data_IF_512245962478
#
_entry.id   IF_512245962478
#
_cell.length_a   1.000
_cell.length_b   1.000
_cell.length_c   1.000
_cell.angle_alpha   90.00
_cell.angle_beta   90.00
_cell.angle_gamma   90.00
#
_symmetry.space_group_name_H-M   'P 1'
#
loop_
_entity.id
_entity.type
_entity.pdbx_description
1 polymer ?
#
# COMPACT_ATOMS: atom_id res chain seq x y z
N UNK A 1 22.38 -13.20 -18.65
CA UNK A 1 22.94 -11.68 -17.76
C UNK A 1 23.39 -12.68 -16.65
N UNK A 2 22.41 -12.40 -15.84
CA UNK A 2 22.71 -12.88 -14.35
C UNK A 2 22.90 -14.12 -13.87
N UNK A 3 22.97 -14.81 -15.41
CA UNK A 3 23.60 -15.94 -15.34
C UNK A 3 24.80 -15.96 -15.60
N UNK A 4 25.31 -15.12 -16.34
CA UNK A 4 27.08 -14.98 -16.29
C UNK A 4 27.39 -14.42 -14.71
N UNK A 5 26.74 -13.77 -13.87
CA UNK A 5 27.39 -13.44 -12.53
C UNK A 5 27.09 -15.05 -12.08
N UNK A 6 26.23 -15.82 -12.09
CA UNK A 6 25.84 -17.22 -11.36
C UNK A 6 27.60 -17.79 -11.64
N UNK A 7 27.51 -18.07 -12.74
CA UNK A 7 29.16 -18.30 -13.62
C UNK A 7 30.64 -17.34 -13.07
N UNK A 8 30.22 -16.55 -11.97
CA UNK A 8 31.39 -16.07 -11.15
C UNK A 8 32.07 -14.75 -12.37
N UNK A 9 31.46 -14.58 -13.21
CA UNK A 9 31.61 -12.99 -13.76
C UNK A 9 31.49 -11.85 -13.12
N UNK A 10 32.39 -11.23 -12.77
CA UNK A 10 32.45 -9.45 -11.92
C UNK A 10 31.18 -8.85 -12.39
N UNK A 11 30.45 -8.27 -10.94
CA UNK A 11 29.33 -7.31 -11.89
C UNK A 11 30.11 -6.22 -12.76
N UNK A 12 31.20 -5.76 -12.55
CA UNK A 12 31.36 -4.31 -12.93
C UNK A 12 31.92 -5.00 -14.84
N UNK A 13 31.94 -6.25 -15.25
CA UNK A 13 32.28 -7.00 -16.61
C UNK A 13 30.94 -6.94 -17.30
N UNK A 14 29.71 -7.59 -16.20
CA UNK A 14 28.35 -7.89 -16.90
C UNK A 14 27.77 -6.58 -17.19
N UNK A 15 28.12 -5.71 -16.18
CA UNK A 15 27.40 -4.29 -16.04
C UNK A 15 28.17 -3.43 -17.50
N UNK A 16 29.83 -3.22 -17.96
CA UNK A 16 29.98 -3.53 -19.17
C UNK A 16 29.51 -3.93 -20.52
N UNK A 17 29.37 -4.80 -20.34
CA UNK A 17 29.28 -5.80 -21.54
C UNK A 17 27.40 -5.65 -22.18
N UNK A 18 26.97 -5.84 -20.81
CA UNK A 18 25.26 -5.85 -21.15
C UNK A 18 25.19 -4.62 -20.79
N UNK A 19 25.71 -3.53 -20.92
CA UNK A 19 25.49 -1.74 -21.04
C UNK A 19 24.08 -1.14 -20.09
N UNK A 20 24.60 -1.85 -19.00
CA UNK A 20 23.65 -1.69 -17.43
C UNK A 20 24.53 -1.29 -16.35
N UNK A 21 23.68 -0.45 -15.45
CA UNK A 21 24.01 0.30 -14.09
C UNK A 21 24.51 -0.89 -13.14
N UNK A 22 25.85 -0.92 -12.37
CA UNK A 22 25.89 -1.98 -11.36
C UNK A 22 24.42 -1.77 -10.00
N UNK A 23 23.98 -0.88 -9.64
CA UNK A 23 22.79 -1.02 -9.10
C UNK A 23 21.51 -1.45 -9.78
N UNK A 24 21.27 -1.82 -10.83
CA UNK A 24 20.40 -2.63 -12.15
C UNK A 24 20.58 -3.87 -11.72
N UNK A 25 22.25 -4.36 -11.86
CA UNK A 25 22.24 -5.72 -11.51
C UNK A 25 22.09 -6.05 -10.29
N UNK A 26 22.62 -5.18 -9.33
CA UNK A 26 22.00 -5.73 -7.34
C UNK A 26 20.46 -5.69 -7.59
N UNK A 27 19.39 -4.42 -7.78
CA UNK A 27 18.35 -4.67 -7.92
C UNK A 27 17.73 -6.20 -8.25
N UNK A 28 17.97 -6.32 -9.46
CA UNK A 28 17.87 -7.55 -10.36
C UNK A 28 18.31 -8.94 -9.13
N UNK A 29 19.82 -9.34 -8.32
CA UNK A 29 19.75 -10.20 -7.62
C UNK A 29 19.02 -10.09 -6.48
N UNK A 30 18.95 -9.26 -5.61
CA UNK A 30 17.95 -9.05 -4.72
C UNK A 30 16.51 -9.62 -4.94
N UNK A 31 16.16 -9.03 -6.22
CA UNK A 31 14.75 -9.30 -6.29
C UNK A 31 14.69 -10.84 -6.48
N UNK A 32 15.50 -11.42 -7.34
CA UNK A 32 15.84 -12.87 -7.40
C UNK A 32 15.78 -13.93 -6.39
N UNK A 33 16.64 -13.60 -5.53
CA UNK A 33 16.95 -14.09 -4.22
C UNK A 33 15.24 -13.75 -3.33
N UNK A 34 14.41 -12.91 -3.56
CA UNK A 34 13.81 -12.73 -1.97
C UNK A 34 12.16 -13.02 -3.17
N UNK A 35 12.02 -13.25 -4.51
CA UNK A 35 11.04 -13.70 -5.40
C UNK A 35 10.86 -14.97 -6.34
N UNK A 36 12.21 -15.52 -6.51
CA UNK A 36 12.48 -16.33 -7.49
C UNK A 36 12.51 -15.93 -8.58
N UNK A 37 11.99 -14.72 -8.93
CA UNK A 37 11.91 -14.22 -10.09
C UNK A 37 12.50 -12.97 -10.56
N UNK A 38 12.80 -12.38 -11.72
CA UNK A 38 13.47 -11.33 -12.38
C UNK A 38 12.77 -10.17 -13.13
N UNK A 39 11.69 -10.84 -13.22
CA UNK A 39 10.55 -9.84 -14.13
C UNK A 39 10.41 -9.01 -13.53
N UNK A 40 9.49 -7.98 -14.23
CA UNK A 40 8.60 -6.63 -13.87
C UNK A 40 8.26 -6.91 -12.83
N UNK A 41 8.14 -6.42 -12.09
CA UNK A 41 6.57 -6.60 -11.38
C UNK A 41 5.33 -6.02 -12.07
N UNK A 42 3.88 -6.89 -11.45
CA UNK A 42 2.75 -5.76 -11.85
C UNK A 42 2.76 -4.23 -11.55
N UNK A 43 2.75 -3.55 -11.96
CA UNK A 43 2.19 -1.73 -11.74
C UNK A 43 1.19 -2.43 -10.51
N UNK A 44 1.25 -1.32 -9.39
CA UNK A 44 0.12 -1.54 -8.40
C UNK A 44 -1.28 -1.13 -9.16
N UNK A 45 -2.43 -1.91 -8.95
CA UNK A 45 -3.71 -1.22 -9.67
C UNK A 45 -4.11 -0.03 -9.48
N UNK A 46 -5.23 0.40 -10.02
CA UNK A 46 -5.61 2.07 -9.88
C UNK A 46 -5.76 2.17 -8.48
N UNK A 47 -5.93 3.22 -7.98
CA UNK A 47 -6.49 3.42 -6.60
C UNK A 47 -8.09 3.08 -6.47
N UNK A 48 -8.22 2.43 -4.90
CA UNK A 48 -9.59 2.13 -4.65
C UNK A 48 -10.74 3.49 -4.83
N UNK A 49 -11.63 3.62 -5.73
CA UNK A 49 -12.44 4.33 -5.47
C UNK A 49 -13.48 5.03 -4.56
N UNK A 50 -13.88 3.81 -3.53
CA UNK A 50 -14.16 4.16 -2.12
C UNK A 50 -12.99 4.55 -1.21
N UNK A 51 -11.81 4.04 -1.63
CA UNK A 51 -11.19 4.77 -0.79
C UNK A 51 -10.59 6.31 -0.45
N UNK A 52 -10.85 6.82 -1.85
CA UNK A 52 -10.19 8.16 -2.20
C UNK A 52 -11.60 8.85 -1.55
N UNK A 53 -12.79 8.23 -1.87
CA UNK A 53 -14.08 8.84 -1.00
C UNK A 53 -13.99 8.89 0.64
N UNK A 54 -13.45 7.59 1.02
CA UNK A 54 -12.75 7.42 2.47
C UNK A 54 -11.82 8.66 2.95
N UNK A 55 -10.84 8.87 2.58
CA UNK A 55 -10.02 9.36 2.84
C UNK A 55 -10.25 11.08 2.62
N UNK A 56 -10.96 11.48 1.93
CA UNK A 56 -11.92 12.78 1.87
C UNK A 56 -13.23 12.90 2.86
N UNK A 57 -13.83 12.09 2.94
CA UNK A 57 -14.62 12.06 4.23
C UNK A 57 -14.57 11.76 5.28
N UNK A 58 -13.71 11.06 6.40
CA UNK A 58 -12.94 10.57 7.22
C UNK A 58 -12.77 11.74 8.60
N UNK A 59 -11.66 12.86 7.94
CA UNK A 59 -11.43 13.63 8.56
C UNK A 59 -12.28 14.46 9.18
N UNK A 60 -13.53 15.07 8.13
CA UNK A 60 -14.56 16.19 9.39
C UNK A 60 -15.39 15.10 10.32
N UNK A 61 -16.03 13.96 9.22
CA UNK A 61 -16.72 13.17 10.16
C UNK A 61 -16.34 12.34 11.38
N UNK A 62 -15.22 11.92 11.74
CA UNK A 62 -14.25 11.59 12.74
C UNK A 62 -14.17 12.64 13.96
N UNK A 63 -13.95 14.24 13.13
CA UNK A 63 -13.71 15.16 14.71
C UNK A 63 -14.88 15.48 15.24
N UNK A 64 -16.31 15.41 14.20
CA UNK A 64 -17.64 15.44 14.59
C UNK A 64 -18.13 14.53 15.33
N UNK A 65 -17.55 12.94 15.26
CA UNK A 65 -18.49 11.86 15.88
C UNK A 65 -17.24 10.74 16.25
N UNK A 66 -15.99 11.49 17.39
CA UNK A 66 -15.46 10.47 17.74
C UNK A 66 -15.74 9.54 18.49
N UNK A 67 -16.75 8.57 19.16
CA UNK A 67 -17.21 7.97 19.82
C UNK A 67 -17.86 7.14 19.21
N UNK A 68 -18.26 7.38 18.05
CA UNK A 68 -18.97 6.36 17.19
C UNK A 68 -18.16 4.90 16.96
N UNK A 69 -18.76 3.51 16.79
CA UNK A 69 -18.55 2.44 16.71
C UNK A 69 -17.79 2.37 14.85
N UNK A 70 -17.58 1.60 14.48
CA UNK A 70 -16.77 1.44 13.27
C UNK A 70 -18.01 1.20 12.40
N UNK A 71 -18.85 0.13 12.92
CA UNK A 71 -20.41 0.21 12.08
C UNK A 71 -21.25 1.27 12.12
N UNK A 72 -21.72 1.96 13.07
CA UNK A 72 -22.20 3.06 12.95
C UNK A 72 -21.35 4.05 11.79
N UNK A 73 -19.95 4.25 12.01
CA UNK A 73 -19.01 4.94 10.76
C UNK A 73 -19.22 3.98 9.44
N UNK A 74 -19.63 2.89 9.30
CA UNK A 74 -20.26 2.30 7.87
C UNK A 74 -21.53 2.69 7.39
N UNK A 75 -22.31 3.05 8.26
CA UNK A 75 -23.86 2.87 8.01
C UNK A 75 -23.93 4.63 7.87
N UNK A 76 -22.82 5.70 8.56
CA UNK A 76 -22.78 7.04 8.41
C UNK A 76 -21.99 7.69 6.79
N UNK A 77 -21.56 6.39 6.64
CA UNK A 77 -21.15 6.47 5.36
C UNK A 77 -21.72 6.02 4.13
N UNK A 78 -22.53 5.39 4.08
CA UNK A 78 -23.41 4.54 3.57
C UNK A 78 -25.07 6.21 3.38
N UNK A 79 -25.05 5.96 4.31
CA UNK A 79 -25.94 7.84 4.37
C UNK A 79 -25.81 8.94 3.68
N UNK A 80 -24.72 9.31 3.52
CA UNK A 80 -23.70 10.46 3.45
C UNK A 80 -23.47 10.22 1.97
N UNK A 81 -22.97 9.32 1.46
CA UNK A 81 -22.35 8.97 0.37
C UNK A 81 -22.92 8.22 -0.94
N UNK A 82 -23.70 7.59 0.08
CA UNK A 82 -24.48 6.58 -1.15
C UNK A 82 -23.79 5.18 -1.03
N UNK A 83 -22.97 4.65 -0.58
CA UNK A 83 -21.69 3.84 -0.85
C UNK A 83 -21.06 2.86 0.53
N UNK A 84 -21.80 1.66 0.25
CA UNK A 84 -21.20 0.77 1.38
C UNK A 84 -19.90 0.16 1.74
N UNK A 85 -19.47 0.03 2.74
CA UNK A 85 -18.46 0.01 3.03
C UNK A 85 -18.03 -1.17 4.27
N UNK A 86 -17.26 -1.76 4.51
CA UNK A 86 -16.73 -2.93 5.36
C UNK A 86 -16.54 -2.20 6.23
N UNK A 87 -16.85 -2.92 7.50
CA UNK A 87 -15.69 -2.85 8.55
C UNK A 87 -14.38 -2.32 8.78
N UNK A 88 -14.09 -3.32 8.28
CA UNK A 88 -12.70 -3.47 7.78
C UNK A 88 -11.84 -2.66 6.75
N UNK A 89 -12.63 -1.99 5.73
CA UNK A 89 -12.78 -1.08 4.79
C UNK A 89 -12.60 0.67 5.89
N UNK A 90 -13.36 0.59 6.81
CA UNK A 90 -13.67 2.01 7.74
C UNK A 90 -12.54 1.76 8.57
N UNK A 91 -12.05 0.96 9.28
CA UNK A 91 -10.76 0.42 10.25
C UNK A 91 -9.46 0.68 9.39
N UNK A 92 -9.44 0.30 8.41
CA UNK A 92 -8.16 0.65 7.33
C UNK A 92 -7.80 2.52 6.95
N UNK A 93 -8.75 2.79 6.27
CA UNK A 93 -9.19 4.09 6.16
C UNK A 93 -9.36 5.18 7.86
N UNK A 94 -9.43 4.62 8.65
CA UNK A 94 -8.80 5.36 9.82
C UNK A 94 -7.51 5.43 10.21
N UNK A 95 -6.74 3.90 10.05
CA UNK A 95 -5.98 3.13 10.23
C UNK A 95 -4.37 4.41 8.98
N UNK A 96 -5.02 4.76 8.15
CA UNK A 96 -4.29 5.29 6.84
C UNK A 96 -4.58 6.67 7.01
N UNK A 97 -5.31 7.40 7.84
CA UNK A 97 -4.93 8.66 8.08
C UNK A 97 -3.49 9.60 9.14
N UNK A 98 -3.20 10.57 8.90
CA UNK A 98 -2.51 11.20 9.60
C UNK A 98 -2.77 11.46 11.04
N UNK A 99 -2.36 11.01 12.27
CA UNK A 99 -3.18 11.63 13.40
C UNK A 99 -2.99 10.09 14.26
N UNK A 100 -3.33 10.63 15.72
CA UNK A 100 -3.84 9.56 16.82
C UNK A 100 -5.61 9.39 16.97
N UNK A 101 -6.20 8.75 15.79
CA UNK A 101 -7.95 8.36 15.87
C UNK A 101 -8.04 7.18 16.71
N UNK A 102 -9.59 7.51 17.69
CA UNK A 102 -9.64 6.61 18.54
C UNK A 102 -10.29 5.51 18.07
N UNK A 103 -9.68 4.36 17.37
CA UNK A 103 -10.05 3.26 16.96
C UNK A 103 -11.46 2.46 17.57
N UNK A 104 -11.85 2.90 19.16
CA UNK A 104 -12.44 2.28 20.05
C UNK A 104 -12.95 3.31 20.22
N UNK A 105 -14.41 2.92 21.36
CA UNK A 105 -15.23 3.77 21.81
C UNK A 105 -14.62 3.91 23.35
N UNK A 106 -14.53 5.31 23.59
CA UNK A 106 -14.05 6.05 25.12
C UNK A 106 -15.11 4.98 26.41
N UNK A 107 -15.07 4.66 27.25
CA UNK A 107 -15.23 3.99 28.50
C UNK A 107 -15.87 5.32 29.44
N UNK A 108 -16.97 5.34 29.44
CA UNK A 108 -17.70 6.42 30.80
C UNK A 108 -17.22 5.99 31.96
#
# INVERSE_FOLDING_TARGET
MLDAVDRGMPREEVARIFVISLPSIKRWLKRRRETGRVGAKSPPGPPSVKGAMLEEWLPDHLRSNPDLTLEEHCEAFEGDLGEKVSTATMSRGISSLPGEWPLKKSRP
#
